data_IF_809787543514
#
_entry.id   IF_809787543514
#
_cell.length_a   1.000
_cell.length_b   1.000
_cell.length_c   1.000
_cell.angle_alpha   90.00
_cell.angle_beta   90.00
_cell.angle_gamma   90.00
#
_symmetry.space_group_name_H-M   'P 1'
#
loop_
_entity.id
_entity.type
_entity.pdbx_description
1 polymer ?
#
# COMPACT_ATOMS: atom_id res chain seq x y z
N UNK A 1 4.58 -23.01 2.80
CA UNK A 1 4.39 -21.67 3.72
C UNK A 1 3.78 -20.99 2.16
N UNK A 2 2.96 -20.16 2.38
CA UNK A 2 2.49 -19.24 1.39
C UNK A 2 3.15 -18.77 0.78
N UNK A 3 3.54 -18.46 -0.56
CA UNK A 3 4.28 -17.38 -1.33
C UNK A 3 3.50 -16.48 -2.03
N UNK A 4 3.48 -15.30 -1.97
CA UNK A 4 2.79 -14.17 -2.90
C UNK A 4 3.70 -14.03 -3.94
N UNK A 5 3.14 -13.77 -5.34
CA UNK A 5 3.03 -13.42 -6.15
C UNK A 5 3.55 -11.71 -6.26
N UNK A 6 4.08 -10.93 -6.40
CA UNK A 6 4.66 -9.66 -6.87
C UNK A 6 5.14 -9.19 -7.88
N UNK A 7 4.52 -8.48 -8.94
CA UNK A 7 4.95 -8.19 -10.26
C UNK A 7 6.24 -7.34 -10.18
N UNK A 8 6.94 -7.53 -11.23
CA UNK A 8 8.28 -6.96 -11.12
C UNK A 8 8.18 -5.48 -11.51
N UNK A 9 9.61 -4.90 -11.04
CA UNK A 9 9.28 -3.27 -10.96
C UNK A 9 9.01 -2.29 -12.86
N UNK A 10 9.52 -3.27 -13.91
CA UNK A 10 9.53 -3.08 -15.18
C UNK A 10 7.68 -3.20 -15.59
N UNK A 11 6.76 -4.25 -15.09
CA UNK A 11 5.51 -4.19 -15.18
C UNK A 11 4.60 -2.93 -14.30
N UNK A 12 5.27 -2.43 -13.78
CA UNK A 12 4.42 -1.45 -12.59
C UNK A 12 3.91 -0.52 -13.61
N UNK A 13 2.23 -0.39 -13.46
CA UNK A 13 1.45 0.61 -14.18
C UNK A 13 0.88 1.45 -13.42
N UNK A 14 1.37 2.82 -13.85
CA UNK A 14 0.67 4.12 -12.99
C UNK A 14 -0.78 3.82 -13.10
N UNK A 15 -1.68 3.52 -14.33
CA UNK A 15 -2.82 3.59 -13.78
C UNK A 15 -3.26 2.26 -12.87
N UNK A 16 -2.86 1.48 -12.91
CA UNK A 16 -3.02 0.54 -11.79
C UNK A 16 -2.41 0.71 -10.53
N UNK A 17 -1.65 1.51 -10.22
CA UNK A 17 -1.30 2.20 -8.78
C UNK A 17 -2.32 3.16 -8.36
N UNK A 18 -2.82 4.22 -9.61
CA UNK A 18 -3.74 4.99 -9.26
C UNK A 18 -5.13 4.55 -8.93
N UNK A 19 -5.52 3.43 -9.83
CA UNK A 19 -6.60 2.65 -9.51
C UNK A 19 -6.70 1.94 -8.37
N UNK A 20 -5.08 1.84 -7.37
CA UNK A 20 -5.09 0.88 -6.03
C UNK A 20 -5.15 2.29 -4.86
N UNK A 21 -4.73 3.25 -5.62
CA UNK A 21 -4.79 4.62 -4.20
C UNK A 21 -6.04 5.04 -4.22
N UNK A 22 -7.04 4.92 -4.81
CA UNK A 22 -8.28 5.97 -5.45
C UNK A 22 -9.17 5.41 -3.99
N UNK A 23 -8.75 4.14 -3.30
CA UNK A 23 -9.50 3.81 -2.58
C UNK A 23 -8.98 3.99 -1.13
N UNK A 24 -9.98 5.08 -0.49
CA UNK A 24 -9.30 5.65 1.15
C UNK A 24 -8.89 4.66 1.90
N UNK A 25 -9.26 3.60 2.02
CA UNK A 25 -8.79 2.58 3.00
C UNK A 25 -7.48 2.26 2.39
N UNK A 26 -6.77 1.90 1.65
CA UNK A 26 -6.17 0.99 0.41
C UNK A 26 -4.59 2.52 0.74
N UNK A 27 -5.30 3.68 0.19
CA UNK A 27 -4.37 5.00 0.45
C UNK A 27 -4.25 4.81 2.21
N UNK A 28 -5.09 4.48 3.09
CA UNK A 28 -4.34 4.83 4.52
C UNK A 28 -3.51 3.34 4.83
N UNK A 29 -3.21 2.37 4.17
CA UNK A 29 -2.80 1.48 4.48
C UNK A 29 -1.15 1.57 4.18
N UNK A 30 -0.80 2.66 2.93
CA UNK A 30 -0.12 3.02 2.28
C UNK A 30 0.65 4.12 2.98
N UNK A 31 -0.18 4.83 3.31
CA UNK A 31 0.57 6.09 4.47
C UNK A 31 0.56 5.78 5.33
N UNK A 32 0.33 4.36 6.21
CA UNK A 32 0.61 3.94 7.82
C UNK A 32 2.13 2.88 7.26
N UNK A 33 2.40 2.31 6.40
CA UNK A 33 3.49 1.91 6.05
C UNK A 33 4.45 3.18 5.82
N UNK A 34 4.35 4.00 4.53
CA UNK A 34 5.07 4.81 4.62
C UNK A 34 6.12 5.60 5.28
N UNK A 35 5.49 5.35 6.79
CA UNK A 35 5.70 6.43 8.52
C UNK A 35 6.31 4.80 9.17
N UNK A 36 5.98 3.20 9.02
CA UNK A 36 6.53 2.55 9.79
C UNK A 36 6.73 1.36 8.64
N UNK A 37 7.75 0.70 9.11
CA UNK A 37 7.39 -0.73 7.58
C UNK A 37 8.71 -1.78 7.88
N UNK A 38 9.06 -2.81 8.19
CA UNK A 38 7.70 -3.82 7.45
C UNK A 38 6.74 -3.73 8.98
N UNK A 39 5.42 -3.92 8.75
CA UNK A 39 3.87 -4.17 9.98
C UNK A 39 3.32 -5.26 9.97
N UNK A 40 2.76 -5.67 10.54
CA UNK A 40 2.04 -6.92 10.27
C UNK A 40 0.66 -6.76 9.93
N UNK A 41 -0.45 -7.42 9.98
CA UNK A 41 -1.68 -7.11 9.06
C UNK A 41 -2.44 -6.48 9.93
N UNK A 42 -2.29 -6.61 11.49
CA UNK A 42 -3.22 -6.31 12.31
C UNK A 42 -3.35 -4.60 12.38
N UNK A 43 -1.86 -4.46 12.43
CA UNK A 43 -2.41 -2.81 12.34
C UNK A 43 -3.02 -2.04 11.21
N UNK A 44 -2.99 -2.59 10.09
CA UNK A 44 -3.54 -1.90 8.95
C UNK A 44 -4.78 -2.45 8.83
N UNK A 45 -5.27 -3.19 9.78
CA UNK A 45 -6.78 -3.59 9.32
C UNK A 45 -7.78 -3.04 9.50
N UNK A 46 -7.46 -1.94 11.04
CA UNK A 46 -8.53 -1.35 12.01
C UNK A 46 -9.87 -1.94 11.97
N UNK A 47 -11.02 -1.72 11.60
CA UNK A 47 -12.39 -2.09 12.09
C UNK A 47 -12.46 -3.24 10.82
N UNK A 48 -11.73 -3.36 9.83
CA UNK A 48 -12.57 -4.38 8.85
C UNK A 48 -12.49 -5.41 8.59
N UNK A 49 -13.12 -6.62 8.55
CA UNK A 49 -13.54 -8.17 7.94
C UNK A 49 -12.10 -8.15 7.64
N UNK A 50 -11.65 -9.89 7.93
CA UNK A 50 -10.20 -10.31 7.40
C UNK A 50 -10.47 -10.56 5.74
N UNK A 51 -12.02 -10.89 5.34
CA UNK A 51 -11.91 -11.39 4.17
C UNK A 51 -11.47 -10.06 3.21
N UNK A 52 -12.07 -8.68 3.90
CA UNK A 52 -11.83 -7.55 2.90
C UNK A 52 -10.53 -7.21 2.97
N UNK A 53 -9.69 -7.55 4.25
CA UNK A 53 -8.99 -6.67 4.17
C UNK A 53 -7.65 -7.58 2.94
N UNK A 54 -8.10 -8.95 2.89
CA UNK A 54 -7.26 -9.36 2.16
C UNK A 54 -7.13 -9.29 0.79
N UNK A 55 -8.30 -8.88 0.17
CA UNK A 55 -8.92 -8.22 -1.05
C UNK A 55 -7.81 -7.20 -1.06
N UNK A 56 -7.97 -6.29 -0.68
CA UNK A 56 -7.23 -5.08 -0.52
C UNK A 56 -5.98 -4.88 -0.37
N UNK A 57 -4.84 -5.86 0.05
CA UNK A 57 -3.64 -6.62 0.33
C UNK A 57 -3.68 -7.03 -1.12
N UNK A 58 -4.19 -7.70 -1.84
CA UNK A 58 -4.00 -8.72 -3.56
C UNK A 58 -4.06 -7.44 -4.52
N UNK A 59 -5.03 -6.34 -4.42
CA UNK A 59 -5.23 -5.22 -4.97
C UNK A 59 -3.69 -4.15 -4.73
N UNK A 60 -2.97 -4.01 -4.31
CA UNK A 60 -1.81 -2.93 -3.57
C UNK A 60 -0.72 -4.15 -3.79
N UNK A 61 -0.72 -5.44 -3.65
CA UNK A 61 0.39 -6.16 -4.52
C UNK A 61 0.42 -6.67 -5.68
N UNK A 62 -0.95 -6.70 -5.96
CA UNK A 62 -1.17 -6.31 -8.11
C UNK A 62 -0.34 -5.07 -8.62
N UNK A 63 -0.57 -4.33 -8.11
CA UNK A 63 -0.49 -2.83 -8.40
C UNK A 63 1.36 -2.43 -7.94
N UNK A 64 1.66 -3.60 -7.57
CA UNK A 64 2.97 -3.24 -7.10
C UNK A 64 3.35 -1.99 -5.76
N UNK A 65 2.67 -2.19 -5.51
CA UNK A 65 2.74 -1.21 -4.23
C UNK A 65 3.23 -1.46 -3.35
N UNK A 66 3.19 -2.90 -2.13
CA UNK A 66 3.15 -3.57 -1.31
C UNK A 66 3.91 -4.82 -1.79
N UNK A 67 4.62 -5.19 -0.52
CA UNK A 67 5.25 -6.52 -0.68
C UNK A 67 4.84 -7.03 0.30
N UNK A 68 4.24 -8.73 0.25
CA UNK A 68 4.13 -9.16 1.87
C UNK A 68 4.73 -10.53 1.70
N UNK A 69 5.83 -10.69 3.32
CA UNK A 69 6.64 -12.05 3.42
C UNK A 69 5.96 -12.53 4.42
N UNK A 70 5.34 -13.84 4.82
CA UNK A 70 5.68 -14.76 5.45
C UNK A 70 6.43 -15.08 6.59
N UNK A 71 6.74 -14.82 7.82
CA UNK A 71 7.32 -14.93 8.64
C UNK A 71 6.75 -15.64 9.72
N UNK A 72 7.19 -16.88 9.95
CA UNK A 72 5.79 -17.97 10.75
C UNK A 72 4.80 -17.97 10.47
N UNK A 73 3.77 -17.48 11.06
CA UNK A 73 2.14 -17.30 11.04
C UNK A 73 2.42 -16.03 10.67
N UNK A 74 2.81 -14.77 10.19
CA UNK A 74 2.16 -13.74 10.19
C UNK A 74 2.91 -13.08 9.01
N UNK A 75 1.56 -12.02 8.12
CA UNK A 75 2.17 -11.69 6.94
C UNK A 75 2.89 -10.28 7.38
N UNK A 76 3.95 -9.97 7.10
CA UNK A 76 4.60 -9.12 7.26
C UNK A 76 4.42 -8.23 5.82
N UNK A 77 4.25 -6.97 5.96
CA UNK A 77 3.86 -5.87 4.42
C UNK A 77 5.04 -4.74 4.88
N UNK A 78 5.16 -4.47 3.82
CA UNK A 78 6.49 -3.39 3.16
C UNK A 78 5.74 -2.83 2.05
N UNK A 79 6.37 -1.49 2.32
CA UNK A 79 6.51 -0.69 0.46
C UNK A 79 7.02 -1.14 -0.47
N UNK A 80 6.88 -1.11 -1.64
CA UNK A 80 8.30 -1.40 -2.57
C UNK A 80 8.97 0.43 -2.98
N UNK A 81 8.99 0.98 -2.45
CA UNK A 81 9.53 2.39 -2.06
C UNK A 81 10.72 2.66 -3.09
N UNK A 82 11.49 2.21 -2.97
CA UNK A 82 12.93 1.88 -3.85
C UNK A 82 12.58 1.36 -5.35
N UNK A 83 12.00 0.55 -5.51
CA UNK A 83 11.13 0.19 -6.90
C UNK A 83 10.27 0.86 -7.52
N UNK A 84 9.95 1.95 -7.13
CA UNK A 84 8.11 2.74 -7.60
C UNK A 84 9.15 3.90 -7.43
N UNK A 85 10.56 4.39 -6.77
CA UNK A 85 10.85 5.39 -7.17
C UNK A 85 11.58 5.21 -8.16
N UNK A 86 12.37 4.22 -8.64
CA UNK A 86 13.11 4.04 -10.18
C UNK A 86 12.56 4.04 -10.65
N UNK A 87 10.99 3.43 -10.90
CA UNK A 87 10.19 3.05 -11.80
C UNK A 87 9.41 4.88 -12.22
N UNK A 88 8.96 5.40 -11.06
CA UNK A 88 8.15 6.95 -11.26
C UNK A 88 8.67 7.92 -10.14
N UNK A 89 9.72 8.09 -10.60
CA UNK A 89 9.97 9.43 -9.63
C UNK A 89 9.33 10.51 -9.06
N UNK A 90 9.26 10.31 -7.36
CA UNK A 90 8.57 11.58 -6.73
C UNK A 90 6.32 11.13 -6.58
N UNK A 91 6.92 10.20 -7.76
CA UNK A 91 5.01 9.78 -7.34
C UNK A 91 4.54 9.69 -6.03
N UNK A 92 4.82 8.31 -5.60
CA UNK A 92 4.47 8.27 -4.56
C UNK A 92 4.48 9.17 -3.55
N UNK A 93 5.57 9.64 -3.21
CA UNK A 93 5.57 10.61 -2.26
C UNK A 93 4.67 12.60 -2.60
N UNK A 94 4.67 12.64 -3.95
CA UNK A 94 3.19 13.35 -4.28
C UNK A 94 2.38 12.88 -3.91
N UNK A 95 1.95 11.74 -3.81
CA UNK A 95 0.59 11.18 -3.98
C UNK A 95 0.17 11.52 -2.10
N UNK A 96 1.03 11.01 -2.04
CA UNK A 96 0.89 10.36 -0.52
C UNK A 96 0.83 11.92 0.56
N UNK A 97 1.94 13.58 0.36
CA UNK A 97 1.55 14.46 0.64
C UNK A 97 0.29 15.40 0.49
N UNK A 98 0.00 15.22 -0.80
CA UNK A 98 -1.28 15.66 -1.71
C UNK A 98 -2.84 15.18 -0.27
N UNK A 99 -2.62 13.95 -0.39
CA UNK A 99 -3.54 13.09 0.67
C UNK A 99 -3.39 13.27 2.45
N UNK A 100 -2.37 13.78 2.57
CA UNK A 100 -2.53 14.42 3.84
C UNK A 100 -2.83 15.90 3.74
N UNK A 101 -2.72 16.77 2.98
CA UNK A 101 -3.40 18.24 3.23
C UNK A 101 -4.97 17.88 2.98
N UNK A 102 -5.53 17.24 1.76
CA UNK A 102 -7.22 17.09 1.67
C UNK A 102 -7.50 16.26 2.72
N UNK A 103 -6.64 15.37 3.34
CA UNK A 103 -7.09 15.08 4.85
C UNK A 103 -7.61 16.21 5.90
N UNK A 104 -6.88 17.42 6.03
CA UNK A 104 -6.23 18.68 6.70
C UNK A 104 -7.42 19.61 6.58
N UNK A 105 -7.97 20.00 5.14
CA UNK A 105 -9.27 20.29 4.70
C UNK A 105 -10.05 19.92 5.19
N UNK A 106 -10.34 18.75 5.08
CA UNK A 106 -11.76 18.01 5.52
C UNK A 106 -12.27 17.89 6.68
N UNK A 107 -11.17 18.04 7.62
CA UNK A 107 -11.06 18.18 9.45
C UNK A 107 -11.08 19.49 9.78
N UNK A 108 -11.42 20.93 8.61
CA UNK A 108 -11.60 22.44 9.20
C UNK A 108 -12.78 22.42 8.92
N UNK A 109 -13.80 21.71 8.24
CA UNK A 109 -15.43 21.89 7.77
C UNK A 109 -16.26 21.36 8.84
#
# INVERSE_FOLDING_TARGET
>A
MKQYEHPPAEAFQLTAILHALSDPYRLSIVQKLSVLQPQPCAPLQGDRPKSSVSHHFSVLRKAGLVRTLVVGVTHMNSLRDAELEARFPGLLKTILDAATRSAELAAQD
#
